data_IF_374790295461
#
_entry.id   IF_374790295461
#
_cell.length_a   1.000
_cell.length_b   1.000
_cell.length_c   1.000
_cell.angle_alpha   90.00
_cell.angle_beta   90.00
_cell.angle_gamma   90.00
#
_symmetry.space_group_name_H-M   'P 1'
#
loop_
_entity.id
_entity.type
_entity.pdbx_description
1 polymer ?
#
# COMPACT_ATOMS: atom_id res chain seq x y z
N UNK A 1 -2.58 20.05 16.96
CA UNK A 1 -2.64 18.82 16.50
C UNK A 1 -1.05 18.40 17.30
N UNK A 2 -0.78 17.57 17.88
CA UNK A 2 0.33 17.00 18.62
C UNK A 2 1.06 16.44 17.17
N UNK A 3 2.69 16.29 17.38
CA UNK A 3 3.64 16.12 16.71
C UNK A 3 3.19 14.64 16.02
N UNK A 4 2.75 13.49 16.79
CA UNK A 4 2.36 12.26 16.21
C UNK A 4 1.36 12.17 15.32
N UNK A 5 0.13 12.98 15.25
CA UNK A 5 -0.64 13.26 14.63
C UNK A 5 -0.58 13.93 13.52
N UNK A 6 0.86 15.10 13.35
CA UNK A 6 1.10 14.92 12.09
C UNK A 6 2.37 14.60 11.43
N UNK A 7 2.97 13.75 11.97
CA UNK A 7 3.67 12.85 11.43
C UNK A 7 2.77 11.64 10.38
N UNK A 8 1.75 11.37 11.27
CA UNK A 8 0.97 10.21 10.50
C UNK A 8 0.47 11.13 9.17
N UNK A 9 -0.43 11.70 9.76
CA UNK A 9 -0.85 12.65 7.77
C UNK A 9 0.05 12.78 7.18
N UNK A 10 1.14 13.44 7.52
CA UNK A 10 2.47 13.97 6.67
C UNK A 10 2.69 12.08 5.67
N UNK A 11 3.09 10.95 6.30
CA UNK A 11 3.04 9.69 5.92
C UNK A 11 2.21 9.11 5.18
N UNK A 12 1.06 9.47 5.33
CA UNK A 12 -0.08 9.35 4.95
C UNK A 12 -0.18 9.84 3.69
N UNK A 13 -0.21 10.78 3.30
CA UNK A 13 -0.30 12.30 2.36
C UNK A 13 0.83 11.48 1.37
N UNK A 14 2.08 11.45 2.07
CA UNK A 14 2.86 11.24 1.14
C UNK A 14 2.99 9.45 0.02
N UNK A 15 2.59 8.93 1.04
CA UNK A 15 1.94 6.98 0.10
C UNK A 15 0.65 7.49 -0.68
N UNK A 16 -0.28 8.58 0.06
CA UNK A 16 -1.33 8.23 -1.31
C UNK A 16 -1.14 9.12 -2.50
N UNK A 17 -0.34 10.23 -2.54
CA UNK A 17 -0.09 11.10 -3.33
C UNK A 17 1.09 10.24 -4.17
N UNK A 18 2.19 9.11 -4.04
CA UNK A 18 2.33 8.06 -4.55
C UNK A 18 1.64 6.98 -5.23
N UNK A 19 0.63 6.60 -4.78
CA UNK A 19 -0.43 6.09 -5.51
C UNK A 19 -1.34 6.84 -6.46
N UNK A 20 -2.16 8.34 -5.98
CA UNK A 20 -2.89 8.90 -6.93
C UNK A 20 -1.62 9.09 -8.29
N UNK A 21 -0.16 9.51 -8.15
CA UNK A 21 0.52 9.53 -9.38
C UNK A 21 0.53 8.11 -10.24
N UNK A 22 0.12 7.07 -9.52
CA UNK A 22 0.55 5.42 -9.88
C UNK A 22 -0.70 5.23 -11.24
N UNK A 23 -1.62 5.86 -10.35
CA UNK A 23 -3.11 5.71 -10.89
C UNK A 23 -3.56 6.35 -11.67
N UNK A 24 -2.86 7.70 -11.68
CA UNK A 24 -2.73 8.62 -12.81
C UNK A 24 -2.55 8.06 -14.37
N UNK A 25 -1.04 7.43 -13.89
CA UNK A 25 -0.16 6.91 -15.23
C UNK A 25 -0.86 5.60 -15.87
N UNK A 26 -1.79 4.76 -14.75
CA UNK A 26 -2.37 3.59 -15.26
C UNK A 26 -3.52 3.94 -16.13
N UNK A 27 -4.15 5.27 -15.69
CA UNK A 27 -5.32 5.71 -16.17
C UNK A 27 -5.31 6.32 -17.43
N UNK A 28 -4.34 6.61 -18.37
CA UNK A 28 -3.52 7.09 -19.44
C UNK A 28 -3.46 6.47 -20.45
N UNK A 29 -3.41 4.99 -19.68
CA UNK A 29 -3.04 3.89 -21.00
C UNK A 29 -4.80 2.99 -21.02
N UNK A 30 -4.80 1.53 -21.33
CA UNK A 30 -6.19 0.99 -21.26
C UNK A 30 -5.71 0.06 -20.18
N UNK A 31 -7.04 -0.31 -19.28
CA UNK A 31 -6.95 -1.46 -18.34
C UNK A 31 -6.30 -2.42 -18.68
N UNK A 32 -5.51 -2.99 -17.76
CA UNK A 32 -4.87 -4.31 -17.95
C UNK A 32 -4.29 -4.47 -16.09
N UNK A 33 -4.81 -5.79 -15.89
CA UNK A 33 -4.62 -6.00 -14.70
C UNK A 33 -2.80 -6.41 -14.32
N UNK A 34 -1.92 -7.03 -15.60
CA UNK A 34 -0.59 -7.07 -15.61
C UNK A 34 -0.25 -5.37 -15.51
N UNK A 35 -0.58 -4.81 -15.86
CA UNK A 35 -0.02 -3.44 -15.96
C UNK A 35 -0.23 -2.91 -14.00
N UNK A 36 -1.27 -2.95 -13.47
CA UNK A 36 -1.54 -2.77 -12.43
C UNK A 36 -1.07 -3.29 -11.19
N UNK A 37 -0.88 -4.93 -11.79
CA UNK A 37 0.22 -5.72 -10.73
C UNK A 37 1.74 -5.19 -10.97
N UNK A 38 2.05 -4.90 -11.99
CA UNK A 38 3.33 -4.76 -12.42
C UNK A 38 3.32 -3.01 -11.41
N UNK A 39 2.72 -2.38 -11.29
CA UNK A 39 3.11 -0.89 -10.57
C UNK A 39 3.40 -0.71 -9.64
N UNK A 40 2.26 -1.78 -8.95
CA UNK A 40 2.66 -2.23 -7.64
C UNK A 40 3.66 -2.83 -6.86
N UNK A 41 4.03 -3.69 -7.89
CA UNK A 41 5.66 -4.73 -7.34
C UNK A 41 6.76 -3.60 -7.94
N UNK A 42 6.77 -2.65 -8.70
CA UNK A 42 7.56 -1.35 -8.98
C UNK A 42 7.55 -0.43 -7.37
N UNK A 43 6.10 -0.17 -7.31
CA UNK A 43 6.02 0.53 -5.90
C UNK A 43 6.49 0.01 -4.93
N UNK A 44 6.67 -1.16 -4.38
CA UNK A 44 6.69 -1.69 -3.77
C UNK A 44 8.57 -1.88 -3.40
N UNK A 45 9.14 -2.28 -4.77
CA UNK A 45 10.55 -2.01 -4.85
C UNK A 45 11.03 -0.42 -4.26
N UNK A 46 10.71 0.11 -5.05
CA UNK A 46 11.38 1.68 -4.77
C UNK A 46 10.57 2.15 -3.29
N UNK A 47 9.78 1.70 -2.10
CA UNK A 47 9.59 1.87 -1.19
C UNK A 47 10.77 0.99 -0.15
N UNK A 48 11.12 0.16 -1.08
CA UNK A 48 12.16 -0.71 0.13
C UNK A 48 13.15 -0.35 -0.37
N UNK A 49 13.63 0.46 -1.56
CA UNK A 49 14.90 1.03 -2.13
C UNK A 49 15.63 1.49 -0.43
N UNK A 50 16.99 1.41 -0.51
CA UNK A 50 18.07 2.21 0.62
C UNK A 50 17.47 3.50 1.15
N UNK A 51 17.06 4.25 -0.10
CA UNK A 51 16.91 5.75 0.14
C UNK A 51 15.55 5.94 0.68
N UNK A 52 14.71 5.08 0.72
CA UNK A 52 13.28 4.82 0.67
C UNK A 52 12.79 4.06 2.63
N UNK A 53 13.75 3.48 2.43
CA UNK A 53 13.35 2.24 3.46
C UNK A 53 13.34 3.19 4.93
N UNK A 54 13.96 4.04 5.63
CA UNK A 54 14.04 4.88 6.50
C UNK A 54 12.34 5.74 6.52
N UNK A 55 11.80 5.73 5.47
CA UNK A 55 10.81 6.12 5.57
C UNK A 55 9.64 4.84 5.76
N UNK A 56 9.51 3.59 5.40
CA UNK A 56 9.26 2.83 5.52
C UNK A 56 8.45 1.95 7.08
N UNK A 57 9.96 2.03 7.81
CA UNK A 57 10.14 1.82 8.70
C UNK A 57 9.50 3.12 10.23
N UNK A 58 9.95 4.33 9.60
CA UNK A 58 9.01 5.35 10.17
C UNK A 58 7.69 5.16 10.34
N UNK A 59 6.86 4.66 8.75
CA UNK A 59 5.57 4.87 8.95
C UNK A 59 5.07 3.20 9.74
N UNK A 60 5.81 2.26 9.35
CA UNK A 60 5.22 0.84 10.57
C UNK A 60 5.25 1.52 11.89
N UNK A 61 6.47 1.59 12.65
CA UNK A 61 6.70 2.59 13.58
C UNK A 61 5.54 3.57 14.26
N UNK A 62 4.94 4.64 13.96
CA UNK A 62 3.89 5.24 13.99
C UNK A 62 2.85 4.36 14.07
N UNK A 63 2.14 4.10 12.97
CA UNK A 63 1.23 3.00 13.06
C UNK A 63 0.53 2.05 14.13
N UNK A 64 1.98 1.36 14.29
CA UNK A 64 2.15 0.09 15.69
C UNK A 64 1.94 1.73 17.19
N UNK A 65 2.60 2.96 16.84
CA UNK A 65 2.09 3.48 18.50
C UNK A 65 1.01 4.01 18.05
N UNK A 66 0.15 4.31 17.36
CA UNK A 66 -1.37 4.77 17.25
C UNK A 66 -2.12 3.59 17.30
N UNK A 67 -1.62 2.58 17.41
CA UNK A 67 -2.75 0.99 17.45
C UNK A 67 -3.38 1.19 19.18
N UNK A 68 -1.88 1.88 19.93
CA UNK A 68 -2.07 1.95 21.56
C UNK A 68 -2.67 3.28 22.16
N UNK A 69 -2.93 4.59 21.20
CA UNK A 69 -3.26 5.76 21.58
C UNK A 69 -4.51 5.95 20.77
N UNK A 70 -5.68 5.75 21.65
CA UNK A 70 -7.30 5.88 21.26
C UNK A 70 -7.39 7.33 20.26
N UNK A 71 -6.66 8.31 21.31
CA UNK A 71 -6.74 9.42 20.44
C UNK A 71 -6.75 9.86 18.41
N UNK A 72 -5.71 8.61 18.08
CA UNK A 72 -5.36 8.44 16.57
C UNK A 72 -6.47 7.49 16.16
N UNK A 73 -6.85 6.28 16.76
CA UNK A 73 -7.83 5.62 15.94
C UNK A 73 -8.34 6.33 14.52
N UNK A 74 -9.14 7.59 15.06
CA UNK A 74 -10.25 8.24 13.84
C UNK A 74 -9.19 8.37 12.41
N UNK A 75 -7.87 8.85 13.10
CA UNK A 75 -6.80 9.78 11.92
C UNK A 75 -6.63 8.13 10.97
N UNK A 76 -6.16 7.22 12.07
CA UNK A 76 -5.96 5.64 11.40
C UNK A 76 -6.78 5.16 10.49
N UNK A 77 -7.61 5.05 10.69
CA UNK A 77 -9.33 4.69 10.28
C UNK A 77 -9.41 5.60 9.11
N UNK A 78 -9.25 7.21 8.85
CA UNK A 78 -9.36 7.77 8.16
C UNK A 78 -8.26 7.46 6.82
N UNK A 79 -6.93 7.05 7.15
CA UNK A 79 -5.89 6.99 6.74
C UNK A 79 -6.26 5.61 5.54
N UNK A 80 -6.35 5.00 6.36
CA UNK A 80 -6.37 3.60 5.68
C UNK A 80 -7.68 3.26 4.79
N UNK A 81 -8.96 3.97 5.37
CA UNK A 81 -9.94 4.36 4.27
C UNK A 81 -9.20 4.77 3.13
N UNK A 82 -8.67 6.13 2.88
CA UNK A 82 -8.12 6.71 1.76
C UNK A 82 -7.22 5.36 0.67
N UNK A 83 -6.80 4.59 1.48
CA UNK A 83 -6.05 3.86 0.72
C UNK A 83 -7.14 2.39 0.13
N UNK A 84 -7.92 1.90 0.74
CA UNK A 84 -9.24 1.10 0.44
C UNK A 84 -9.84 2.09 -0.80
N UNK A 85 -10.58 3.16 -0.73
CA UNK A 85 -10.67 3.91 -1.68
C UNK A 85 -10.23 3.61 -2.98
N UNK A 86 -9.14 3.97 -2.97
CA UNK A 86 -8.30 4.44 -3.97
C UNK A 86 -7.94 2.88 -5.04
N UNK A 87 -7.56 1.48 -3.70
CA UNK A 87 -7.06 0.35 -4.40
C UNK A 87 -8.62 0.21 -5.43
N UNK A 88 -9.68 0.09 -4.16
CA UNK A 88 -11.08 -0.53 -5.07
C UNK A 88 -11.64 0.71 -6.30
N UNK A 89 -11.35 1.87 -6.25
CA UNK A 89 -11.49 2.48 -7.64
C UNK A 89 -10.26 1.74 -8.87
N UNK A 90 -9.60 1.57 -8.23
CA UNK A 90 -8.21 1.19 -9.49
C UNK A 90 -8.56 -0.68 -10.02
N UNK A 91 -9.20 -1.39 -8.92
CA UNK A 91 -10.16 -2.79 -9.11
C UNK A 91 -10.85 -2.75 -10.13
N UNK A 92 -12.14 -1.63 -10.03
CA UNK A 92 -13.65 -1.56 -10.09
C UNK A 92 -12.95 -1.59 -11.74
N UNK A 93 -12.31 -0.32 -11.77
CA UNK A 93 -11.69 0.11 -13.32
C UNK A 93 -11.56 -1.15 -14.06
N UNK A 94 -10.64 -2.23 -13.77
CA UNK A 94 -10.33 -3.40 -14.19
C UNK A 94 -11.11 -4.61 -14.40
N UNK A 95 -12.68 -4.46 -13.94
CA UNK A 95 -13.87 -4.80 -14.34
C UNK A 95 -13.15 -6.32 -12.73
N UNK A 96 -12.77 -6.36 -11.31
CA UNK A 96 -12.55 -6.94 -10.75
C UNK A 96 -13.91 -7.44 -9.77
N UNK A 97 -14.33 -8.45 -9.80
CA UNK A 97 -15.48 -8.45 -8.97
C UNK A 97 -15.03 -8.36 -7.10
N UNK A 98 -16.61 -8.20 -6.67
CA UNK A 98 -15.96 -8.27 -5.04
C UNK A 98 -14.84 -6.38 -4.97
N UNK A 99 -14.79 -5.67 -5.52
CA UNK A 99 -13.29 -4.63 -5.90
C UNK A 99 -13.27 -4.56 -4.04
N UNK A 100 -13.99 -4.20 -3.00
CA UNK A 100 -14.16 -3.65 -1.76
C UNK A 100 -12.71 -4.77 -1.21
N UNK A 101 -13.43 -6.23 -1.09
CA UNK A 101 -13.07 -7.35 -0.42
C UNK A 101 -11.24 -7.76 -0.93
N UNK A 102 -11.46 -7.56 -2.66
CA UNK A 102 -10.52 -7.81 -3.17
C UNK A 102 -9.55 -6.60 -2.63
N UNK A 103 -9.38 -5.21 -2.65
CA UNK A 103 -8.75 -4.12 -1.98
C UNK A 103 -7.96 -4.59 -0.55
N UNK A 104 -8.93 -4.80 0.34
CA UNK A 104 -8.42 -4.74 2.11
C UNK A 104 -7.59 -6.25 1.45
N UNK A 105 -8.01 -7.43 1.05
CA UNK A 105 -7.18 -8.39 1.09
C UNK A 105 -5.48 -7.89 0.10
N UNK A 106 -5.73 -7.14 -0.89
CA UNK A 106 -4.22 -6.83 -1.60
C UNK A 106 -3.51 -5.72 -0.73
N UNK A 107 -4.05 -4.82 -0.01
CA UNK A 107 -3.54 -3.66 1.47
C UNK A 107 -3.08 -5.01 2.48
N UNK A 108 -3.76 -5.92 3.39
CA UNK A 108 -2.90 -6.40 3.95
C UNK A 108 -1.16 -7.46 3.05
N UNK A 109 -2.29 -7.60 1.75
CA UNK A 109 -0.70 -8.59 1.52
C UNK A 109 0.73 -7.45 1.20
N UNK A 110 0.28 -5.96 0.78
CA UNK A 110 1.07 -5.07 0.67
C UNK A 110 1.80 -5.01 2.01
N UNK A 111 1.04 -4.44 2.97
CA UNK A 111 1.50 -4.57 4.29
C UNK A 111 2.25 -5.33 4.89
N UNK A 112 1.85 -6.57 4.61
CA UNK A 112 2.88 -8.17 5.03
C UNK A 112 3.93 -7.99 4.26
N UNK A 113 4.15 -7.45 2.70
CA UNK A 113 5.37 -7.64 2.44
C UNK A 113 6.16 -6.69 2.83
N UNK A 114 5.91 -5.39 2.84
CA UNK A 114 6.51 -4.15 3.60
C UNK A 114 7.35 -4.64 4.86
N UNK A 115 6.55 -4.96 5.93
CA UNK A 115 6.33 -5.06 7.14
C UNK A 115 7.81 -6.03 6.92
N UNK A 116 7.45 -7.62 5.96
CA UNK A 116 8.49 -8.68 6.40
C UNK A 116 9.87 -8.13 5.42
N UNK A 117 10.23 -7.02 4.46
CA UNK A 117 11.30 -6.34 4.33
C UNK A 117 11.97 -5.60 5.27
N UNK A 118 11.26 -5.44 6.47
CA UNK A 118 11.90 -4.82 7.62
C UNK A 118 12.23 -5.05 8.54
N UNK A 119 11.55 -6.44 9.21
CA UNK A 119 11.80 -7.05 10.25
C UNK A 119 13.03 -8.46 9.86
N UNK A 120 13.02 -8.69 8.34
CA UNK A 120 13.30 -9.80 7.86
C UNK A 120 14.16 -9.44 6.42
N UNK A 121 15.05 -8.54 5.99
CA UNK A 121 15.59 -8.02 5.09
C UNK A 121 15.64 -8.95 4.31
N UNK A 122 16.36 -10.40 4.50
CA UNK A 122 17.26 -11.45 4.49
C UNK A 122 16.19 -11.86 3.30
N UNK A 123 14.48 -12.13 3.95
CA UNK A 123 13.82 -12.97 3.31
C UNK A 123 12.97 -12.31 2.45
N UNK A 124 14.01 -10.94 1.62
CA UNK A 124 13.16 -10.17 0.90
C UNK A 124 12.46 -10.63 -0.93
N UNK A 125 11.28 -11.01 -0.84
CA UNK A 125 10.80 -11.24 -2.24
C UNK A 125 11.60 -10.39 -3.19
N UNK A 126 12.03 -10.71 -4.59
CA UNK A 126 12.49 -10.08 -5.58
C UNK A 126 11.36 -9.62 -6.37
N UNK A 127 11.68 -8.59 -7.13
CA UNK A 127 10.10 -8.13 -8.31
C UNK A 127 9.66 -9.26 -8.41
N UNK A 128 9.98 -10.56 -9.38
CA UNK A 128 8.85 -11.49 -10.11
C UNK A 128 8.36 -12.16 -8.61
N UNK A 129 8.95 -12.71 -7.20
CA UNK A 129 8.06 -13.25 -6.12
C UNK A 129 7.56 -12.28 -5.86
N UNK A 130 7.65 -11.20 -5.76
CA UNK A 130 6.48 -9.86 -5.10
C UNK A 130 5.03 -9.85 -6.28
N UNK A 131 5.26 -9.68 -7.56
CA UNK A 131 4.67 -10.20 -8.61
C UNK A 131 3.58 -10.37 -8.79
N UNK A 132 4.19 -12.19 -8.40
CA UNK A 132 3.33 -13.59 -8.37
C UNK A 132 2.28 -13.39 -6.64
N UNK A 133 2.95 -12.86 -5.77
CA UNK A 133 2.21 -13.08 -4.65
C UNK A 133 0.76 -11.70 -4.78
N UNK A 134 0.93 -10.83 -5.33
CA UNK A 134 0.40 -9.98 -5.68
C UNK A 134 -0.61 -10.43 -6.84
N UNK A 135 -0.43 -11.11 -7.82
CA UNK A 135 -1.58 -11.35 -8.73
C UNK A 135 -2.14 -12.35 -8.15
N UNK A 136 -1.93 -13.48 -7.08
CA UNK A 136 -2.61 -14.19 -6.05
C UNK A 136 -3.59 -13.42 -5.53
N UNK A 137 -3.06 -12.49 -4.48
CA UNK A 137 -3.67 -11.82 -3.98
C UNK A 137 -5.17 -10.91 -4.72
N UNK A 138 -5.35 -10.72 -6.03
CA UNK A 138 -6.36 -10.54 -6.89
C UNK A 138 -7.18 -11.49 -7.53
N UNK A 139 -6.97 -12.58 -7.61
CA UNK A 139 -7.71 -13.82 -8.37
C UNK A 139 -8.31 -14.59 -6.89
N UNK A 140 -9.12 -13.94 -6.61
CA UNK A 140 -10.50 -14.51 -5.48
C UNK A 140 -10.71 -15.53 -6.30
N UNK A 141 -10.81 -16.83 -6.41
CA UNK A 141 -11.43 -17.75 -6.84
C UNK A 141 -12.83 -17.87 -6.25
#
# INVERSE_FOLDING_TARGET
MDLLTLALHRHASRNLQDLQADASRLAAQEPSLDRFIDSLAERIEDWTSPAKRDRVVAQIEIFLIASREPSLELVVRQVHQGFVDATTAALARLGIGSPEEVAIGLIATVDGILFGQVVNSHLRPDRQACRAILMRAVRVD
#
